data_IF_109334737968
#
_entry.id   IF_109334737968
#
_cell.length_a   1.000
_cell.length_b   1.000
_cell.length_c   1.000
_cell.angle_alpha   90.00
_cell.angle_beta   90.00
_cell.angle_gamma   90.00
#
_symmetry.space_group_name_H-M   'P 1'
#
loop_
_entity.id
_entity.type
_entity.pdbx_description
1 polymer ?
#
# COMPACT_ATOMS: atom_id res chain seq x y z
N UNK A 1 10.88 -36.86 41.09
CA UNK A 1 10.24 -36.16 41.52
C UNK A 1 10.79 -35.32 42.39
N UNK A 2 11.75 -35.34 43.34
CA UNK A 2 12.75 -34.37 44.52
C UNK A 2 13.12 -33.34 43.06
N UNK A 3 13.55 -33.32 42.02
CA UNK A 3 13.81 -32.26 41.04
C UNK A 3 12.63 -31.34 40.43
N UNK A 4 11.63 -31.80 40.49
CA UNK A 4 10.55 -30.87 39.51
C UNK A 4 10.07 -30.35 40.59
N UNK A 5 10.11 -31.18 41.97
CA UNK A 5 9.34 -29.82 42.99
C UNK A 5 10.21 -29.03 43.20
N UNK A 6 11.92 -29.32 43.11
CA UNK A 6 12.50 -28.00 43.52
C UNK A 6 12.52 -26.80 42.17
N UNK A 7 11.81 -26.86 41.56
CA UNK A 7 12.02 -26.29 39.89
C UNK A 7 10.58 -25.40 40.29
N UNK A 8 9.73 -25.97 41.15
CA UNK A 8 8.36 -25.65 41.28
C UNK A 8 8.27 -24.77 42.47
N UNK A 9 8.98 -25.25 43.52
CA UNK A 9 9.18 -24.35 44.93
C UNK A 9 10.40 -23.05 44.52
N UNK A 10 10.72 -22.99 43.70
CA UNK A 10 11.53 -21.69 43.14
C UNK A 10 13.07 -21.60 44.17
N UNK A 11 13.44 -22.62 44.60
CA UNK A 11 14.74 -23.21 45.39
C UNK A 11 15.44 -22.70 44.03
N UNK A 12 15.63 -22.82 42.58
CA UNK A 12 16.73 -22.65 42.02
C UNK A 12 16.86 -20.86 41.90
N UNK A 13 15.91 -20.12 42.36
CA UNK A 13 16.32 -18.72 42.35
C UNK A 13 17.06 -18.72 43.76
N UNK A 14 16.95 -19.31 44.86
CA UNK A 14 17.40 -18.81 45.99
C UNK A 14 19.17 -19.78 46.40
N UNK A 15 19.00 -20.40 45.78
CA UNK A 15 20.76 -21.13 46.19
C UNK A 15 21.66 -19.95 45.52
N UNK A 16 22.86 -20.79 46.01
CA UNK A 16 24.69 -19.82 46.35
C UNK A 16 25.00 -19.45 44.70
N UNK A 17 23.93 -19.69 44.08
CA UNK A 17 24.47 -19.85 42.25
C UNK A 17 23.65 -18.52 41.94
N UNK A 18 22.12 -18.23 42.95
CA UNK A 18 21.05 -17.75 41.82
C UNK A 18 21.32 -16.12 41.53
N UNK A 19 22.37 -15.17 41.22
CA UNK A 19 22.85 -14.04 40.76
C UNK A 19 22.98 -14.25 39.35
N UNK A 20 23.15 -15.43 39.10
CA UNK A 20 23.27 -16.12 37.55
C UNK A 20 21.94 -16.28 37.10
N UNK A 21 20.56 -16.73 37.81
CA UNK A 21 19.63 -17.26 37.63
C UNK A 21 18.90 -15.95 37.26
N UNK A 22 19.27 -14.78 38.09
CA UNK A 22 18.20 -13.52 38.55
C UNK A 22 18.76 -12.73 36.93
N UNK A 23 19.82 -12.87 36.40
CA UNK A 23 20.24 -11.83 35.60
C UNK A 23 19.43 -13.29 33.92
N UNK A 24 19.50 -13.81 33.99
CA UNK A 24 18.87 -14.65 33.05
C UNK A 24 17.04 -14.49 32.58
N UNK A 25 16.89 -13.98 34.10
CA UNK A 25 15.33 -13.90 33.83
C UNK A 25 15.39 -12.49 33.88
N UNK A 26 15.72 -11.71 34.21
CA UNK A 26 15.81 -10.30 33.65
C UNK A 26 16.03 -10.24 32.32
N UNK A 27 16.95 -11.04 31.49
CA UNK A 27 17.31 -10.72 29.87
C UNK A 27 15.92 -11.46 29.54
N UNK A 28 15.57 -12.51 29.99
CA UNK A 28 13.99 -13.16 29.30
C UNK A 28 12.68 -11.94 29.15
N UNK A 29 12.73 -11.42 30.30
CA UNK A 29 12.00 -10.29 30.29
C UNK A 29 11.92 -9.22 29.73
N UNK A 30 13.19 -8.53 30.02
CA UNK A 30 13.50 -7.56 28.48
C UNK A 30 13.28 -7.98 27.16
N UNK A 31 13.20 -9.26 26.98
CA UNK A 31 13.22 -9.76 25.53
C UNK A 31 12.11 -9.66 25.50
N UNK A 32 10.78 -10.22 26.21
CA UNK A 32 9.65 -10.10 25.99
C UNK A 32 9.04 -8.89 25.43
N UNK A 33 9.37 -8.09 26.58
CA UNK A 33 8.74 -6.63 26.56
C UNK A 33 9.24 -6.05 24.76
N UNK A 34 10.61 -6.63 24.53
CA UNK A 34 11.05 -6.07 23.00
C UNK A 34 10.56 -7.04 22.22
N UNK A 35 10.27 -8.35 22.63
CA UNK A 35 8.81 -8.58 21.44
C UNK A 35 7.43 -7.99 21.21
N UNK A 36 7.08 -7.97 22.10
CA UNK A 36 5.38 -7.52 22.31
C UNK A 36 5.31 -5.90 21.60
N UNK A 37 6.25 -4.69 21.65
CA UNK A 37 6.61 -3.70 21.40
C UNK A 37 7.10 -3.81 19.81
N UNK A 38 7.64 -4.75 19.01
CA UNK A 38 8.29 -4.68 18.21
C UNK A 38 7.10 -5.43 16.91
N UNK A 39 5.80 -6.31 17.75
CA UNK A 39 4.71 -6.86 17.34
C UNK A 39 3.93 -5.75 16.86
N UNK A 40 3.46 -5.00 18.19
CA UNK A 40 3.30 -3.75 18.56
C UNK A 40 3.19 -2.60 16.92
N UNK A 41 4.36 -2.82 17.10
CA UNK A 41 4.92 -1.24 15.64
C UNK A 41 5.03 -2.14 14.19
N UNK A 42 4.38 -3.18 13.82
CA UNK A 42 4.35 -3.99 12.67
C UNK A 42 3.36 -4.09 12.57
N UNK A 43 2.47 -4.25 13.47
CA UNK A 43 1.01 -4.53 13.22
C UNK A 43 0.19 -2.97 12.90
N UNK A 44 0.76 -1.77 13.72
CA UNK A 44 0.72 -0.77 13.21
C UNK A 44 0.82 0.06 11.76
N UNK A 45 2.29 -0.89 11.16
CA UNK A 45 2.98 -0.51 9.92
C UNK A 45 1.54 -1.45 9.08
N UNK A 46 0.83 -2.58 8.99
CA UNK A 46 0.55 -3.35 8.06
C UNK A 46 -0.82 -2.99 8.10
N UNK A 47 -1.72 -2.11 8.89
CA UNK A 47 -2.85 -1.37 9.03
C UNK A 47 -2.60 -0.14 7.92
N UNK A 48 -0.98 0.94 8.23
CA UNK A 48 -0.99 2.08 7.44
C UNK A 48 -1.35 1.56 5.62
N UNK A 49 -0.36 0.44 5.73
CA UNK A 49 -0.06 -0.22 4.17
C UNK A 49 -2.10 -0.63 3.36
N UNK A 50 -2.17 -0.83 4.12
CA UNK A 50 -3.86 -1.97 4.12
C UNK A 50 -4.34 -0.03 3.61
N UNK A 51 -4.30 0.72 4.85
CA UNK A 51 -5.02 1.98 4.61
C UNK A 51 -4.87 2.74 3.19
N UNK A 52 -3.43 2.80 2.76
CA UNK A 52 -2.75 3.33 1.67
C UNK A 52 -3.01 2.16 0.31
N UNK A 53 -3.20 1.11 0.47
CA UNK A 53 -3.39 0.12 -0.80
C UNK A 53 -4.83 0.27 -1.25
N UNK A 54 -6.07 1.01 -0.28
CA UNK A 54 -7.44 1.15 -0.38
C UNK A 54 -7.37 2.72 -1.10
N UNK A 55 -6.49 3.57 -0.77
CA UNK A 55 -6.12 4.92 -1.20
C UNK A 55 -5.68 4.85 -2.88
N UNK A 56 -4.93 4.01 -2.83
CA UNK A 56 -4.47 3.57 -4.42
C UNK A 56 -5.29 3.50 -5.02
N UNK A 57 -5.82 2.23 -4.77
CA UNK A 57 -7.03 1.54 -5.49
C UNK A 57 -8.22 2.50 -5.46
N UNK A 58 -8.65 3.62 -5.28
CA UNK A 58 -9.34 4.80 -5.43
C UNK A 58 -8.88 5.14 -6.63
N UNK A 59 -7.72 6.25 -6.42
CA UNK A 59 -6.96 6.76 -7.22
C UNK A 59 -7.02 6.36 -8.67
N UNK A 60 -6.20 4.49 -8.73
CA UNK A 60 -6.60 4.20 -10.13
C UNK A 60 -7.96 3.90 -10.78
N UNK A 61 -9.10 3.91 -9.54
CA UNK A 61 -10.35 4.06 -10.48
C UNK A 61 -10.61 4.95 -10.90
N UNK A 62 -10.20 6.06 -10.17
CA UNK A 62 -10.63 7.72 -10.75
C UNK A 62 -9.68 7.62 -11.64
N UNK A 63 -8.44 7.44 -12.14
CA UNK A 63 -8.18 7.28 -13.10
C UNK A 63 -8.37 6.63 -14.61
N UNK A 64 -8.91 5.85 -14.57
CA UNK A 64 -9.39 4.93 -15.33
C UNK A 64 -10.67 5.66 -15.64
N UNK A 65 -11.97 5.69 -14.78
CA UNK A 65 -12.84 6.40 -15.23
C UNK A 65 -12.60 7.59 -16.05
N UNK A 66 -12.00 8.53 -15.70
CA UNK A 66 -11.26 10.06 -16.00
C UNK A 66 -10.82 9.73 -17.48
N UNK A 67 -10.38 8.79 -17.70
CA UNK A 67 -9.74 7.97 -19.30
C UNK A 67 -10.39 8.06 -20.33
N UNK A 68 -11.43 7.18 -19.79
CA UNK A 68 -12.59 6.68 -20.32
C UNK A 68 -13.74 7.45 -21.07
N UNK A 69 -13.40 8.93 -19.67
CA UNK A 69 -14.21 9.85 -20.27
C UNK A 69 -14.14 10.60 -21.19
N UNK A 70 -12.26 10.99 -21.08
CA UNK A 70 -11.68 11.52 -22.23
C UNK A 70 -11.76 11.22 -23.65
N UNK A 71 -11.95 9.43 -23.47
CA UNK A 71 -11.50 8.90 -24.28
C UNK A 71 -13.21 8.97 -25.47
N UNK A 72 -14.12 8.90 -24.92
CA UNK A 72 -15.40 8.84 -25.00
C UNK A 72 -15.58 10.59 -25.60
N UNK A 73 -14.88 11.59 -25.43
CA UNK A 73 -15.49 12.82 -25.38
C UNK A 73 -14.33 13.12 -26.91
N UNK A 74 -13.34 12.41 -26.71
CA UNK A 74 -12.33 12.24 -28.11
C UNK A 74 -12.93 11.58 -29.18
N UNK A 75 -13.92 10.49 -29.23
CA UNK A 75 -14.29 9.44 -30.25
C UNK A 75 -14.84 10.69 -31.33
N UNK A 76 -14.81 10.58 -32.52
CA UNK A 76 -14.91 10.98 -33.47
C UNK A 76 -16.29 10.70 -33.87
N UNK A 77 -16.92 9.61 -33.67
CA UNK A 77 -18.35 10.28 -33.54
C UNK A 77 -19.19 10.56 -32.45
N UNK A 78 -18.40 10.97 -31.67
CA UNK A 78 -19.17 12.17 -30.17
C UNK A 78 -18.84 13.39 -30.90
N UNK A 79 -17.69 13.72 -31.37
CA UNK A 79 -17.76 15.00 -32.15
C UNK A 79 -18.51 14.91 -33.36
N UNK A 80 -18.60 14.18 -34.20
CA UNK A 80 -19.62 14.09 -35.75
C UNK A 80 -20.87 14.66 -35.05
N UNK A 81 -21.90 13.54 -34.00
CA UNK A 81 -23.02 14.07 -33.52
C UNK A 81 -23.22 15.41 -32.72
N UNK A 82 -22.39 16.02 -32.26
CA UNK A 82 -21.58 16.99 -31.57
C UNK A 82 -21.59 18.10 -32.79
N UNK A 83 -21.29 18.15 -33.92
CA UNK A 83 -20.60 19.09 -34.46
C UNK A 83 -21.79 19.02 -35.61
N UNK A 84 -22.35 17.99 -35.85
CA UNK A 84 -23.81 17.41 -37.27
C UNK A 84 -25.08 19.02 -37.13
N UNK A 85 -25.24 19.19 -35.64
CA UNK A 85 -26.28 20.60 -35.86
C UNK A 85 -25.19 21.77 -36.31
N UNK A 86 -23.96 22.24 -36.12
CA UNK A 86 -23.59 23.05 -36.91
C UNK A 86 -23.56 22.63 -38.88
N UNK A 87 -23.65 21.84 -39.14
CA UNK A 87 -23.47 21.87 -40.69
C UNK A 87 -21.94 21.05 -41.01
N UNK A 88 -20.97 20.86 -39.73
CA UNK A 88 -19.67 20.48 -39.94
C UNK A 88 -19.40 19.09 -39.87
N UNK A 89 -18.95 18.56 -41.07
CA UNK A 89 -18.77 17.32 -41.49
C UNK A 89 -17.19 16.36 -41.98
N UNK A 90 -16.88 15.50 -41.56
CA UNK A 90 -15.61 14.79 -41.76
C UNK A 90 -15.27 15.32 -43.34
N UNK A 91 -14.11 15.16 -43.70
CA UNK A 91 -13.78 15.39 -45.25
C UNK A 91 -13.59 14.44 -45.45
N UNK A 92 -14.61 13.77 -46.82
CA UNK A 92 -14.02 12.35 -47.52
C UNK A 92 -12.88 12.52 -48.09
N UNK A 93 -12.63 13.49 -48.85
CA UNK A 93 -11.28 13.73 -49.21
C UNK A 93 -9.63 14.06 -48.57
N UNK A 94 -8.35 13.48 -48.66
CA UNK A 94 -7.71 13.47 -47.82
C UNK A 94 -7.14 15.23 -47.85
N UNK A 95 -6.57 15.73 -46.96
CA UNK A 95 -6.07 17.43 -46.49
C UNK A 95 -4.67 17.23 -47.73
N UNK A 96 -4.59 18.08 -48.69
CA UNK A 96 -3.51 18.56 -49.84
C UNK A 96 -2.41 19.54 -48.77
N UNK A 97 -1.47 18.93 -48.93
CA UNK A 97 -0.28 19.65 -48.41
C UNK A 97 -0.03 20.44 -49.13
N UNK A 98 0.15 21.83 -48.48
CA UNK A 98 0.64 23.10 -49.31
C UNK A 98 2.06 23.53 -48.78
N UNK A 99 2.86 23.70 -49.81
CA UNK A 99 4.46 23.91 -49.64
C UNK A 99 4.22 25.41 -50.22
N UNK A 100 4.30 26.08 -49.08
CA UNK A 100 4.98 27.58 -49.54
C UNK A 100 6.61 27.63 -50.00
N UNK A 101 6.80 28.06 -51.40
CA UNK A 101 7.80 28.57 -51.93
C UNK A 101 8.21 30.06 -50.95
N UNK A 102 8.58 30.13 -50.59
CA UNK A 102 9.68 31.81 -49.78
C UNK A 102 10.48 32.06 -50.98
N UNK A 103 9.98 33.09 -51.61
CA UNK A 103 11.11 33.54 -52.73
C UNK A 103 12.31 34.24 -51.90
#
# INVERSE_FOLDING_TARGET
>A
MKKIISILNIDFLIKQDSFRNWRMIFFISILALVMISSGHSADKKIFLIASLNSKIKALKSQFVENKTKLINLKKETNIIKKLGYKGIRPSSKPPVKIIVQSK
#
